data_IF_020833838744
#
_entry.id   IF_020833838744
#
_cell.length_a   1.000
_cell.length_b   1.000
_cell.length_c   1.000
_cell.angle_alpha   90.00
_cell.angle_beta   90.00
_cell.angle_gamma   90.00
#
_symmetry.space_group_name_H-M   'P 1'
#
loop_
_entity.id
_entity.type
_entity.pdbx_description
1 polymer ?
2 water ?
#
# COMPACT_ATOMS: atom_id res chain seq x y z
N UNK A 3 12.13 2.07 -18.70
CA UNK A 3 13.44 1.90 -18.01
C UNK A 3 13.31 1.99 -16.48
N UNK A 4 12.10 2.31 -15.97
CA UNK A 4 11.76 2.09 -14.57
C UNK A 4 10.28 1.69 -14.46
N UNK A 5 9.92 0.56 -15.10
CA UNK A 5 8.58 -0.02 -15.01
C UNK A 5 8.32 -0.61 -13.62
N UNK A 6 9.40 -0.96 -12.90
CA UNK A 6 9.29 -1.81 -11.72
C UNK A 6 9.99 -1.18 -10.51
N UNK A 7 10.40 0.10 -10.61
CA UNK A 7 11.08 0.79 -9.53
C UNK A 7 10.93 2.30 -9.72
N UNK A 8 10.59 3.09 -8.67
CA UNK A 8 10.37 2.58 -7.32
C UNK A 8 9.09 1.78 -7.07
N UNK A 9 8.02 2.06 -7.83
CA UNK A 9 6.76 1.37 -7.58
C UNK A 9 6.73 0.09 -8.41
N UNK A 10 6.54 -1.10 -7.79
CA UNK A 10 6.52 -2.35 -8.55
C UNK A 10 5.42 -2.35 -9.61
N UNK A 11 5.76 -2.85 -10.79
CA UNK A 11 4.87 -2.91 -11.94
C UNK A 11 3.53 -3.57 -11.56
N UNK A 12 3.55 -4.58 -10.66
CA UNK A 12 2.30 -5.22 -10.25
C UNK A 12 1.39 -4.27 -9.47
N UNK A 13 1.95 -3.30 -8.73
CA UNK A 13 1.14 -2.33 -8.01
C UNK A 13 0.61 -1.26 -8.96
N UNK A 14 1.39 -0.91 -10.00
CA UNK A 14 0.91 -0.04 -11.07
C UNK A 14 -0.38 -0.62 -11.69
N UNK A 15 -0.39 -1.95 -11.88
CA UNK A 15 -1.38 -2.60 -12.72
C UNK A 15 -2.56 -3.15 -11.92
N UNK A 16 -2.47 -3.23 -10.58
CA UNK A 16 -3.51 -3.96 -9.85
C UNK A 16 -4.87 -3.29 -10.02
N UNK A 17 -5.93 -4.11 -10.10
CA UNK A 17 -7.30 -3.62 -10.10
C UNK A 17 -7.91 -3.76 -8.71
N UNK A 18 -7.12 -4.25 -7.76
CA UNK A 18 -7.57 -4.37 -6.38
C UNK A 18 -7.66 -3.02 -5.71
N UNK A 19 -8.46 -2.92 -4.65
CA UNK A 19 -8.45 -1.71 -3.84
C UNK A 19 -7.51 -1.91 -2.64
N UNK A 20 -7.31 -0.85 -1.84
CA UNK A 20 -6.35 -0.89 -0.74
C UNK A 20 -6.64 -2.07 0.18
N UNK A 21 -7.92 -2.27 0.54
CA UNK A 21 -8.26 -3.20 1.60
C UNK A 21 -8.17 -4.64 1.11
N UNK A 22 -8.39 -4.86 -0.19
CA UNK A 22 -8.20 -6.17 -0.78
C UNK A 22 -6.72 -6.52 -0.77
N UNK A 23 -5.86 -5.57 -1.16
CA UNK A 23 -4.43 -5.80 -1.11
C UNK A 23 -3.96 -6.07 0.33
N UNK A 24 -4.42 -5.25 1.26
CA UNK A 24 -3.95 -5.38 2.63
C UNK A 24 -4.34 -6.75 3.20
N UNK A 25 -5.57 -7.20 2.92
CA UNK A 25 -6.04 -8.48 3.42
C UNK A 25 -5.22 -9.62 2.80
N UNK A 26 -4.87 -9.48 1.52
CA UNK A 26 -4.05 -10.47 0.84
C UNK A 26 -2.68 -10.57 1.50
N UNK A 27 -2.08 -9.43 1.91
CA UNK A 27 -0.78 -9.46 2.56
C UNK A 27 -0.92 -10.06 3.96
N UNK A 28 -1.96 -9.66 4.71
CA UNK A 28 -2.27 -10.25 6.00
C UNK A 28 -2.22 -11.78 5.94
N UNK A 29 -2.73 -12.35 4.84
CA UNK A 29 -2.80 -13.81 4.71
C UNK A 29 -1.53 -14.42 4.07
N UNK A 30 -0.86 -13.71 3.15
CA UNK A 30 0.25 -14.28 2.40
C UNK A 30 1.62 -13.88 2.96
N UNK A 31 1.74 -12.72 3.61
CA UNK A 31 2.96 -12.30 4.31
C UNK A 31 2.59 -11.76 5.69
N UNK A 32 2.06 -12.60 6.60
CA UNK A 32 1.52 -12.12 7.87
C UNK A 32 2.47 -11.26 8.71
N UNK A 33 3.77 -11.61 8.70
CA UNK A 33 4.71 -10.88 9.54
C UNK A 33 4.86 -9.46 9.00
N UNK A 34 4.96 -9.33 7.67
CA UNK A 34 5.05 -8.02 7.04
C UNK A 34 3.82 -7.17 7.36
N UNK A 35 2.63 -7.78 7.28
CA UNK A 35 1.39 -7.11 7.60
C UNK A 35 1.41 -6.65 9.05
N UNK A 36 1.74 -7.56 9.96
CA UNK A 36 1.73 -7.26 11.39
C UNK A 36 2.70 -6.12 11.72
N UNK A 37 3.91 -6.17 11.14
CA UNK A 37 4.92 -5.17 11.42
C UNK A 37 4.52 -3.79 10.87
N UNK A 38 3.89 -3.76 9.69
CA UNK A 38 3.33 -2.53 9.16
C UNK A 38 2.25 -1.98 10.10
N UNK A 39 1.38 -2.84 10.60
CA UNK A 39 0.28 -2.37 11.44
C UNK A 39 0.81 -1.87 12.78
N UNK A 40 1.86 -2.52 13.32
CA UNK A 40 2.52 -1.99 14.49
C UNK A 40 3.02 -0.55 14.23
N UNK A 41 3.66 -0.31 13.08
CA UNK A 41 4.20 1.01 12.73
C UNK A 41 3.05 2.01 12.55
N UNK A 42 2.01 1.62 11.78
CA UNK A 42 0.74 2.34 11.66
C UNK A 42 0.17 2.74 13.03
N UNK A 43 0.04 1.77 13.94
CA UNK A 43 -0.49 2.00 15.27
C UNK A 43 0.34 3.02 16.06
N UNK A 44 1.68 2.97 15.90
CA UNK A 44 2.62 3.88 16.54
C UNK A 44 2.54 5.30 15.96
N UNK A 45 1.81 5.52 14.85
CA UNK A 45 1.67 6.85 14.25
C UNK A 45 0.21 7.27 14.21
N UNK A 46 -0.43 7.34 15.39
CA UNK A 46 -1.87 7.49 15.47
C UNK A 46 -2.34 8.71 14.68
N UNK A 47 -1.58 9.79 14.79
CA UNK A 47 -2.00 11.07 14.26
C UNK A 47 -1.95 11.08 12.73
N UNK A 48 -1.23 10.13 12.12
CA UNK A 48 -1.07 10.09 10.67
C UNK A 48 -1.92 8.99 10.01
N UNK A 49 -2.74 8.29 10.80
CA UNK A 49 -3.47 7.14 10.31
C UNK A 49 -4.48 7.51 9.23
N UNK A 50 -5.26 8.56 9.46
CA UNK A 50 -6.31 8.88 8.50
C UNK A 50 -5.68 9.40 7.21
N UNK A 51 -4.60 10.19 7.33
CA UNK A 51 -3.92 10.70 6.16
C UNK A 51 -3.34 9.55 5.35
N UNK A 52 -2.84 8.51 6.03
CA UNK A 52 -2.28 7.34 5.36
C UNK A 52 -3.38 6.54 4.62
N UNK A 53 -4.50 6.31 5.30
CA UNK A 53 -5.65 5.64 4.69
C UNK A 53 -6.11 6.42 3.46
N UNK A 54 -6.19 7.75 3.61
CA UNK A 54 -6.63 8.62 2.51
C UNK A 54 -5.67 8.51 1.32
N UNK A 55 -4.38 8.42 1.61
CA UNK A 55 -3.39 8.40 0.54
C UNK A 55 -3.43 7.06 -0.17
N UNK A 56 -3.53 5.97 0.60
CA UNK A 56 -3.76 4.65 0.02
C UNK A 56 -4.99 4.63 -0.88
N UNK A 57 -6.11 5.19 -0.41
CA UNK A 57 -7.33 5.25 -1.22
C UNK A 57 -7.09 6.03 -2.52
N UNK A 58 -6.44 7.18 -2.40
CA UNK A 58 -6.13 7.97 -3.59
C UNK A 58 -5.33 7.16 -4.60
N UNK A 59 -4.26 6.49 -4.13
CA UNK A 59 -3.36 5.76 -5.01
C UNK A 59 -4.11 4.68 -5.76
N UNK A 60 -4.92 3.93 -5.01
CA UNK A 60 -5.71 2.87 -5.60
C UNK A 60 -6.86 3.39 -6.46
N UNK A 61 -7.22 4.68 -6.34
CA UNK A 61 -8.22 5.27 -7.22
C UNK A 61 -7.62 5.62 -8.59
N UNK A 62 -6.28 5.75 -8.64
CA UNK A 62 -5.59 6.27 -9.81
C UNK A 62 -5.63 5.20 -10.90
N UNK A 63 -5.72 5.66 -12.15
CA UNK A 63 -5.41 4.81 -13.29
C UNK A 63 -3.95 4.38 -13.23
N UNK A 64 -3.58 3.25 -13.88
CA UNK A 64 -2.18 2.89 -14.04
C UNK A 64 -1.31 4.04 -14.56
N UNK A 65 -1.79 4.83 -15.53
CA UNK A 65 -0.97 5.92 -16.07
C UNK A 65 -0.69 6.96 -14.99
N UNK A 66 -1.69 7.25 -14.16
CA UNK A 66 -1.54 8.20 -13.07
C UNK A 66 -0.58 7.64 -12.03
N UNK A 67 -0.62 6.33 -11.79
CA UNK A 67 0.32 5.72 -10.84
C UNK A 67 1.73 5.77 -11.40
N UNK A 68 1.89 5.64 -12.72
CA UNK A 68 3.20 5.74 -13.35
C UNK A 68 3.77 7.14 -13.16
N UNK A 69 2.92 8.15 -13.34
CA UNK A 69 3.31 9.53 -13.10
C UNK A 69 3.77 9.71 -11.66
N UNK A 70 2.95 9.24 -10.71
CA UNK A 70 3.26 9.30 -9.29
C UNK A 70 4.62 8.65 -9.04
N UNK A 71 4.88 7.49 -9.67
CA UNK A 71 6.11 6.73 -9.50
C UNK A 71 7.31 7.53 -10.00
N UNK A 72 7.11 8.28 -11.09
CA UNK A 72 8.15 9.12 -11.65
C UNK A 72 8.46 10.30 -10.73
N UNK A 73 7.60 10.59 -9.73
CA UNK A 73 7.78 11.71 -8.83
C UNK A 73 7.79 11.26 -7.37
N UNK A 74 8.04 9.97 -7.14
CA UNK A 74 7.87 9.35 -5.84
C UNK A 74 8.85 9.94 -4.82
N UNK A 75 10.10 10.17 -5.24
CA UNK A 75 11.17 10.50 -4.30
C UNK A 75 11.08 11.96 -3.82
N UNK A 76 10.40 12.83 -4.58
CA UNK A 76 10.16 14.22 -4.18
C UNK A 76 9.61 14.31 -2.75
N UNK A 77 8.62 13.47 -2.42
CA UNK A 77 8.07 13.44 -1.07
C UNK A 77 7.00 14.51 -0.83
N UNK A 78 6.03 14.16 0.01
CA UNK A 78 4.99 15.05 0.51
C UNK A 78 5.15 15.09 2.03
N UNK A 79 4.36 15.88 2.78
CA UNK A 79 4.44 15.90 4.24
C UNK A 79 4.43 14.54 4.96
N UNK A 80 3.59 13.61 4.49
CA UNK A 80 3.56 12.26 5.05
C UNK A 80 4.91 11.58 4.92
N UNK A 81 5.58 11.78 3.78
CA UNK A 81 6.85 11.10 3.57
C UNK A 81 7.89 11.50 4.62
N UNK A 82 7.92 12.79 5.03
CA UNK A 82 8.89 13.26 6.00
C UNK A 82 8.46 12.92 7.42
N UNK A 83 7.15 12.88 7.71
CA UNK A 83 6.65 12.62 9.06
C UNK A 83 6.71 11.12 9.39
N UNK A 84 6.53 10.28 8.37
CA UNK A 84 6.51 8.83 8.52
C UNK A 84 7.01 8.20 7.22
N UNK A 85 8.32 7.96 7.15
CA UNK A 85 8.95 7.54 5.91
C UNK A 85 8.30 6.26 5.36
N UNK A 86 7.96 5.32 6.26
CA UNK A 86 7.49 4.01 5.86
C UNK A 86 5.96 3.89 5.79
N UNK A 87 5.23 5.02 5.66
CA UNK A 87 3.77 4.98 5.61
C UNK A 87 3.21 4.17 4.44
N UNK A 88 3.92 4.04 3.31
CA UNK A 88 3.45 3.21 2.21
C UNK A 88 4.29 1.93 2.08
N UNK A 89 5.00 1.49 3.12
CA UNK A 89 5.99 0.43 2.96
C UNK A 89 5.34 -0.87 2.50
N UNK A 90 4.17 -1.19 3.04
CA UNK A 90 3.49 -2.43 2.70
C UNK A 90 3.08 -2.48 1.23
N UNK A 91 2.85 -1.34 0.59
CA UNK A 91 2.40 -1.32 -0.80
C UNK A 91 3.54 -1.37 -1.81
N UNK A 92 4.72 -0.84 -1.47
CA UNK A 92 5.71 -0.48 -2.49
C UNK A 92 7.08 -1.12 -2.28
N UNK A 93 7.41 -1.49 -1.04
CA UNK A 93 8.81 -1.70 -0.70
C UNK A 93 9.33 -3.10 -1.03
N UNK A 94 8.48 -4.13 -1.00
CA UNK A 94 9.00 -5.48 -1.12
C UNK A 94 8.34 -6.17 -2.31
N UNK A 95 9.12 -6.48 -3.34
CA UNK A 95 8.55 -7.00 -4.58
C UNK A 95 7.90 -8.36 -4.35
N UNK A 96 8.53 -9.19 -3.52
CA UNK A 96 8.01 -10.51 -3.20
C UNK A 96 6.67 -10.45 -2.46
N UNK A 97 6.58 -9.54 -1.48
CA UNK A 97 5.33 -9.33 -0.76
C UNK A 97 4.25 -8.84 -1.74
N UNK A 98 4.62 -7.88 -2.58
CA UNK A 98 3.69 -7.31 -3.54
C UNK A 98 3.17 -8.40 -4.48
N UNK A 99 4.07 -9.26 -4.97
CA UNK A 99 3.73 -10.27 -5.95
C UNK A 99 2.70 -11.23 -5.36
N UNK A 100 2.94 -11.69 -4.13
CA UNK A 100 2.07 -12.65 -3.48
C UNK A 100 0.71 -12.04 -3.14
N UNK A 101 0.69 -10.75 -2.78
CA UNK A 101 -0.54 -10.03 -2.48
C UNK A 101 -1.38 -9.73 -3.73
N UNK A 102 -0.73 -9.23 -4.78
CA UNK A 102 -1.45 -8.89 -6.00
C UNK A 102 -1.86 -10.13 -6.78
N UNK A 103 -1.30 -11.29 -6.46
CA UNK A 103 -1.69 -12.52 -7.14
C UNK A 103 -3.09 -12.93 -6.71
N UNK A 104 -3.50 -12.58 -5.47
CA UNK A 104 -4.69 -13.16 -4.86
C UNK A 104 -5.69 -12.10 -4.40
N UNK A 105 -5.37 -10.79 -4.49
CA UNK A 105 -6.16 -9.79 -3.80
C UNK A 105 -7.56 -9.64 -4.43
N UNK A 106 -7.70 -9.98 -5.72
CA UNK A 106 -9.00 -9.93 -6.38
C UNK A 106 -10.01 -10.86 -5.71
N UNK A 107 -9.56 -11.88 -4.97
CA UNK A 107 -10.47 -12.76 -4.24
C UNK A 107 -10.90 -12.28 -2.84
N UNK A 108 -10.47 -11.09 -2.40
CA UNK A 108 -10.78 -10.59 -1.06
C UNK A 108 -11.90 -9.55 -1.15
N UNK A 109 -12.58 -9.19 -0.03
CA UNK A 109 -13.68 -8.23 -0.07
C UNK A 109 -13.22 -6.78 -0.21
N UNK A 110 -13.79 -6.12 -1.22
CA UNK A 110 -13.51 -4.72 -1.47
C UNK A 110 -14.05 -3.90 -0.29
N UNK A 111 -13.27 -2.87 0.07
CA UNK A 111 -13.66 -1.85 1.02
C UNK A 111 -13.68 -2.29 2.47
N UNK A 112 -13.06 -3.42 2.81
CA UNK A 112 -13.13 -3.95 4.18
C UNK A 112 -12.19 -3.21 5.14
N UNK A 113 -12.72 -2.19 5.83
CA UNK A 113 -11.88 -1.26 6.58
C UNK A 113 -11.36 -1.90 7.88
N UNK A 114 -11.85 -3.09 8.25
CA UNK A 114 -11.37 -3.76 9.45
C UNK A 114 -9.90 -4.17 9.33
N UNK A 115 -9.36 -4.24 8.10
CA UNK A 115 -7.98 -4.61 7.88
C UNK A 115 -7.01 -3.53 8.38
N UNK A 116 -7.50 -2.31 8.59
CA UNK A 116 -6.70 -1.23 9.17
C UNK A 116 -6.79 -1.21 10.70
N UNK A 117 -7.50 -2.17 11.29
CA UNK A 117 -7.72 -2.17 12.74
C UNK A 117 -7.19 -3.49 13.29
N UNK A 118 -5.90 -3.48 13.65
CA UNK A 118 -5.22 -4.63 14.22
C UNK A 118 -4.52 -4.14 15.48
N UNK A 119 -5.15 -4.35 16.64
CA UNK A 119 -4.84 -3.62 17.86
C UNK A 119 -3.70 -4.30 18.61
N UNK A 120 -2.48 -4.17 18.07
CA UNK A 120 -1.28 -4.82 18.59
C UNK A 120 -0.04 -3.91 18.43
#
# INVERSE_FOLDING_TARGET
ADSTEDFPIPRRMIATTCDAEQYLAAVRDTSPVYYQRYMIDFNNHANLQQATINKAHWFFSLSPAERRDYSEHFYNGDPLTFAWVNHMKIFFNNKGVVAKGTEVCNGYPAGDMSVWNWAH
#
